data_IF_986923421092
#
_entry.id   IF_986923421092
#
_cell.length_a   1.000
_cell.length_b   1.000
_cell.length_c   1.000
_cell.angle_alpha   90.00
_cell.angle_beta   90.00
_cell.angle_gamma   90.00
#
_symmetry.space_group_name_H-M   'P 1'
#
loop_
_entity.id
_entity.type
_entity.pdbx_description
1 polymer ?
#
# COMPACT_ATOMS: atom_id res chain seq x y z
N UNK A 1 -10.11 -50.82 86.00
CA UNK A 1 -8.75 -50.16 85.51
C UNK A 1 -8.42 -50.65 84.38
N UNK A 2 -9.21 -49.31 83.96
CA UNK A 2 -8.90 -49.11 82.18
C UNK A 2 -8.38 -48.26 81.19
N UNK A 3 -7.21 -48.06 80.98
CA UNK A 3 -6.18 -46.93 80.61
C UNK A 3 -6.77 -46.45 79.07
N UNK A 4 -6.84 -45.28 78.82
CA UNK A 4 -7.45 -44.85 77.95
C UNK A 4 -6.29 -43.88 77.06
N UNK A 5 -5.67 -44.71 76.23
CA UNK A 5 -4.44 -43.92 74.96
C UNK A 5 -5.05 -42.88 74.36
N UNK A 6 -4.78 -41.09 74.21
CA UNK A 6 -5.26 -40.50 73.06
C UNK A 6 -3.91 -40.61 72.14
N UNK A 7 -4.90 -41.22 70.99
CA UNK A 7 -4.43 -40.54 69.67
C UNK A 7 -4.31 -39.13 69.55
N UNK A 8 -3.23 -38.42 69.23
CA UNK A 8 -2.97 -36.90 68.33
C UNK A 8 -2.94 -37.50 66.93
N UNK A 9 -3.58 -36.63 66.25
CA UNK A 9 -4.24 -36.64 64.91
C UNK A 9 -3.47 -35.68 64.59
N UNK A 10 -1.99 -35.84 63.56
CA UNK A 10 -1.72 -34.33 63.10
C UNK A 10 -1.79 -34.11 61.58
N UNK A 11 -2.46 -32.87 61.65
CA UNK A 11 -3.31 -32.29 60.53
C UNK A 11 -1.61 -31.81 59.71
N UNK A 12 -1.87 -32.51 58.54
CA UNK A 12 -0.48 -31.80 57.61
C UNK A 12 -1.69 -30.89 56.95
N UNK A 13 -1.55 -29.93 56.85
CA UNK A 13 -2.32 -28.66 55.89
C UNK A 13 -1.01 -28.26 54.96
N UNK A 14 -1.63 -29.12 53.31
CA UNK A 14 -0.83 -29.18 52.39
C UNK A 14 -1.02 -27.87 51.87
N UNK A 15 -0.20 -26.80 51.81
CA UNK A 15 -0.07 -25.27 50.83
C UNK A 15 0.10 -25.87 49.67
N UNK A 16 -1.37 -25.49 48.73
CA UNK A 16 -1.17 -25.43 47.66
C UNK A 16 -0.43 -24.34 46.31
N UNK A 17 0.26 -24.24 46.18
CA UNK A 17 1.09 -23.25 45.81
C UNK A 17 0.62 -23.46 43.92
N UNK A 18 -0.37 -22.55 43.64
CA UNK A 18 -1.08 -22.54 42.34
C UNK A 18 0.07 -21.56 41.56
N UNK A 19 0.76 -21.86 41.42
CA UNK A 19 1.82 -21.22 40.25
C UNK A 19 1.16 -20.73 39.14
N UNK A 20 0.36 -19.62 38.90
CA UNK A 20 -0.24 -19.37 37.60
C UNK A 20 0.92 -18.84 36.76
N UNK A 21 0.90 -19.96 35.70
CA UNK A 21 1.63 -20.01 34.68
C UNK A 21 1.35 -18.01 33.93
N UNK A 22 1.69 -16.86 34.33
CA UNK A 22 1.53 -16.30 33.66
C UNK A 22 2.00 -16.30 32.04
N UNK A 23 1.47 -15.84 30.79
CA UNK A 23 2.18 -16.49 29.74
C UNK A 23 3.10 -14.74 29.76
N UNK A 24 4.09 -15.65 29.55
CA UNK A 24 5.70 -14.82 29.46
C UNK A 24 5.61 -14.21 28.16
N UNK A 25 4.78 -13.33 27.51
CA UNK A 25 5.16 -12.43 26.37
C UNK A 25 6.56 -12.53 25.74
N UNK A 26 7.19 -13.33 25.00
CA UNK A 26 8.69 -13.52 24.42
C UNK A 26 8.72 -11.80 23.95
N UNK A 27 9.79 -11.51 24.40
CA UNK A 27 10.76 -9.90 24.01
C UNK A 27 10.93 -10.14 22.41
N UNK A 28 10.47 -9.11 22.15
CA UNK A 28 11.54 -9.03 20.76
C UNK A 28 12.94 -8.83 19.90
N UNK A 29 13.29 -9.44 19.47
CA UNK A 29 14.89 -9.82 18.83
C UNK A 29 15.22 -7.93 19.03
N UNK A 30 16.81 -8.33 19.29
CA UNK A 30 17.42 -6.68 19.78
C UNK A 30 17.79 -6.58 17.41
N UNK A 31 17.57 -7.94 16.60
CA UNK A 31 18.07 -7.65 15.48
C UNK A 31 16.95 -6.44 14.39
N UNK A 32 17.55 -6.22 13.53
CA UNK A 32 16.40 -4.66 13.08
C UNK A 32 15.50 -5.23 12.60
N UNK A 33 14.25 -5.06 12.45
CA UNK A 33 13.04 -4.65 11.75
C UNK A 33 13.09 -4.12 10.38
N UNK A 34 13.58 -5.12 9.18
CA UNK A 34 13.88 -4.19 7.74
C UNK A 34 12.52 -3.84 6.93
N UNK A 35 12.41 -2.76 6.78
CA UNK A 35 11.54 -2.15 6.46
C UNK A 35 11.61 -2.04 5.01
N UNK A 36 10.87 -2.10 3.61
CA UNK A 36 11.22 -1.82 2.44
C UNK A 36 10.81 -0.15 2.20
N UNK A 37 11.20 1.04 1.35
CA UNK A 37 10.76 2.04 0.90
C UNK A 37 10.98 2.13 -0.74
N UNK A 38 9.57 2.54 -1.67
CA UNK A 38 9.96 1.84 -2.95
C UNK A 38 9.97 3.95 -3.79
N UNK A 39 8.70 4.24 -4.56
CA UNK A 39 9.24 5.62 -5.22
C UNK A 39 7.89 6.02 -5.87
N UNK A 40 7.42 5.67 -4.58
CA UNK A 40 5.77 6.87 -4.40
C UNK A 40 5.50 7.35 -2.98
N UNK A 41 4.97 8.35 -2.62
CA UNK A 41 5.44 9.20 -1.39
C UNK A 41 4.54 8.77 -0.53
N UNK A 42 3.14 7.66 -0.60
CA UNK A 42 2.29 7.47 0.89
C UNK A 42 3.35 6.31 1.53
N UNK A 43 4.17 5.58 0.45
CA UNK A 43 4.79 4.07 0.73
C UNK A 43 6.03 4.75 1.33
N UNK A 44 6.70 5.77 1.41
CA UNK A 44 8.03 5.63 1.72
C UNK A 44 7.81 6.40 3.16
N UNK A 45 6.14 7.57 3.23
CA UNK A 45 5.88 7.89 4.78
C UNK A 45 5.66 6.71 5.17
N UNK A 46 4.43 5.86 4.88
CA UNK A 46 4.59 4.97 5.77
C UNK A 46 5.37 4.18 6.05
N UNK A 47 6.13 3.89 5.55
CA UNK A 47 7.35 3.15 5.72
C UNK A 47 7.95 3.73 6.81
N UNK A 48 8.27 4.72 6.93
CA UNK A 48 8.67 5.62 8.10
C UNK A 48 7.79 5.97 9.89
N UNK A 49 6.40 5.89 8.96
CA UNK A 49 5.03 5.80 10.27
C UNK A 49 5.40 4.52 11.08
N UNK A 50 5.63 2.96 10.42
CA UNK A 50 5.31 2.26 10.78
C UNK A 50 6.89 1.89 12.11
N UNK A 51 7.83 2.05 11.19
CA UNK A 51 9.43 2.06 11.77
C UNK A 51 8.88 2.87 12.74
N UNK A 52 8.80 4.21 13.31
CA UNK A 52 8.37 5.28 14.16
C UNK A 52 7.74 4.09 15.45
N UNK A 53 6.70 3.31 14.75
CA UNK A 53 6.09 3.11 16.01
C UNK A 53 6.57 1.59 16.47
N UNK A 54 7.45 0.91 15.33
CA UNK A 54 7.88 0.25 16.39
C UNK A 54 9.29 0.50 16.91
N UNK A 55 9.58 1.65 16.41
CA UNK A 55 11.13 2.20 17.89
C UNK A 55 10.55 2.68 19.34
N UNK A 56 9.42 2.71 18.93
CA UNK A 56 8.58 3.71 20.24
C UNK A 56 8.36 2.06 21.35
N UNK A 57 8.13 0.82 20.51
CA UNK A 57 8.18 -0.27 21.09
C UNK A 57 9.46 -0.61 21.87
N UNK A 58 10.59 -0.04 21.08
CA UNK A 58 11.70 -0.38 21.70
C UNK A 58 12.61 -1.24 20.50
N UNK A 59 12.13 -2.01 19.57
CA UNK A 59 12.73 -2.39 18.14
C UNK A 59 13.45 -1.58 18.14
N UNK A 60 14.17 -1.96 17.02
CA UNK A 60 15.85 -1.65 15.74
C UNK A 60 15.08 -1.71 14.67
N UNK A 61 15.52 -0.33 13.94
CA UNK A 61 14.32 -0.51 12.09
C UNK A 61 15.42 -0.11 11.55
N UNK A 62 16.06 -0.72 10.67
CA UNK A 62 16.18 -0.29 8.87
C UNK A 62 15.16 -0.04 7.89
N UNK A 63 15.72 0.50 6.65
CA UNK A 63 15.16 0.72 5.93
C UNK A 63 16.24 0.48 4.35
N UNK A 64 15.27 -0.11 3.23
CA UNK A 64 15.83 -0.59 1.96
C UNK A 64 14.97 0.10 1.14
N UNK A 65 15.83 0.63 0.22
CA UNK A 65 15.33 0.21 -1.26
C UNK A 65 15.07 -0.74 -1.95
N UNK A 66 14.01 -0.95 -2.00
CA UNK A 66 13.33 -2.22 -2.87
C UNK A 66 12.22 -1.75 -4.44
N UNK A 67 13.00 -2.70 -5.12
CA UNK A 67 12.11 -2.87 -6.12
C UNK A 67 10.24 -3.53 -5.91
N UNK A 68 9.50 -2.89 -6.46
CA UNK A 68 8.17 -3.28 -6.02
C UNK A 68 7.36 -4.67 -6.54
N UNK A 69 8.09 -5.59 -7.38
CA UNK A 69 7.85 -7.02 -7.84
C UNK A 69 8.96 -7.85 -7.21
N UNK A 70 9.97 -7.55 -6.87
CA UNK A 70 11.39 -8.38 -6.05
C UNK A 70 10.81 -8.32 -4.58
N UNK A 71 10.72 -7.49 -4.04
CA UNK A 71 10.82 -7.18 -2.79
C UNK A 71 9.97 -8.88 -2.02
N UNK A 72 8.60 -9.05 -2.76
CA UNK A 72 8.48 -10.23 -2.37
C UNK A 72 9.34 -11.59 -2.03
N UNK A 73 10.19 -11.63 -2.94
CA UNK A 73 11.41 -12.76 -2.98
C UNK A 73 12.20 -11.60 -1.44
N UNK A 74 12.51 -10.67 -1.67
CA UNK A 74 13.55 -10.44 -0.56
C UNK A 74 12.76 -10.57 0.25
N UNK A 75 11.76 -10.31 1.44
CA UNK A 75 10.47 -10.91 2.16
C UNK A 75 10.91 -12.27 2.30
N UNK A 76 10.50 -13.22 1.29
CA UNK A 76 11.06 -14.70 1.33
C UNK A 76 11.69 -15.09 1.92
N UNK A 77 13.14 -14.80 0.97
CA UNK A 77 14.57 -15.34 2.23
C UNK A 77 15.14 -14.45 3.52
N UNK A 78 14.09 -13.58 3.46
CA UNK A 78 14.38 -12.46 5.03
C UNK A 78 15.74 -11.24 5.25
N UNK A 79 15.76 -10.79 3.91
CA UNK A 79 16.47 -9.51 3.50
C UNK A 79 15.17 -8.61 3.73
N UNK A 80 14.52 -8.69 3.43
CA UNK A 80 13.35 -7.57 3.99
C UNK A 80 12.45 -8.12 5.36
N UNK A 81 12.04 -7.45 6.32
CA UNK A 81 11.34 -8.29 7.49
C UNK A 81 9.65 -8.11 6.66
N UNK A 82 8.91 -6.75 6.52
CA UNK A 82 7.93 -6.67 6.40
C UNK A 82 7.50 -5.90 4.70
N UNK A 83 6.44 -6.44 4.18
CA UNK A 83 6.02 -4.96 3.03
C UNK A 83 4.59 -4.27 3.49
N UNK A 84 4.54 -3.23 3.81
CA UNK A 84 3.21 -2.37 4.35
C UNK A 84 2.19 -1.90 3.02
N UNK A 85 2.82 -1.94 1.92
CA UNK A 85 1.78 -1.52 1.06
C UNK A 85 1.84 -2.53 -0.48
N UNK A 86 1.35 -2.91 -0.11
CA UNK A 86 1.32 -4.69 -1.24
C UNK A 86 -0.50 -4.21 -1.95
N UNK A 87 -0.04 -3.65 -3.12
CA UNK A 87 -0.88 -3.69 -3.92
C UNK A 87 -1.74 -4.78 -4.46
N UNK A 88 -2.80 -5.15 -4.34
CA UNK A 88 -3.28 -6.53 -4.33
C UNK A 88 -3.66 -6.64 -6.08
N UNK A 89 -4.19 -5.47 -6.55
CA UNK A 89 -4.63 -5.72 -7.73
C UNK A 89 -3.25 -5.90 -8.96
N UNK A 90 -1.92 -4.64 -8.36
CA UNK A 90 -1.27 -4.59 -9.47
C UNK A 90 0.13 -5.71 -9.21
N UNK A 91 0.63 -5.77 -7.50
CA UNK A 91 1.59 -6.69 -7.34
C UNK A 91 0.64 -8.09 -6.13
N UNK A 92 -0.39 -7.94 -6.20
CA UNK A 92 -0.94 -9.69 -6.12
C UNK A 92 -0.21 -10.77 -6.30
N UNK A 93 -0.27 -11.25 -7.87
CA UNK A 93 0.14 -11.94 -8.54
C UNK A 93 1.88 -12.51 -7.97
N UNK A 94 2.38 -11.59 -7.68
CA UNK A 94 3.97 -12.18 -6.95
C UNK A 94 4.21 -12.20 -5.61
N UNK A 95 3.07 -11.22 -4.68
CA UNK A 95 2.87 -11.81 -3.75
C UNK A 95 2.41 -13.07 -3.25
N UNK A 96 1.72 -13.51 -3.98
CA UNK A 96 0.96 -15.11 -3.73
C UNK A 96 1.67 -15.93 -4.02
N UNK A 97 2.42 -15.46 -5.42
CA UNK A 97 3.77 -16.50 -5.79
C UNK A 97 4.42 -16.85 -4.47
N UNK A 98 4.95 -15.68 -4.03
CA UNK A 98 6.13 -16.00 -3.14
C UNK A 98 5.76 -17.07 -1.71
N UNK A 99 4.10 -16.19 -1.52
CA UNK A 99 3.72 -17.16 -0.37
C UNK A 99 3.38 -18.55 -0.66
N UNK A 100 3.17 -19.22 -1.75
CA UNK A 100 2.80 -20.75 -2.25
C UNK A 100 4.29 -20.82 -2.11
N UNK A 101 5.64 -20.39 -2.56
CA UNK A 101 6.75 -20.86 -2.07
C UNK A 101 7.41 -21.08 -0.52
N UNK A 102 6.23 -20.26 0.38
CA UNK A 102 6.80 -20.32 1.09
C UNK A 102 7.59 -19.20 2.18
N UNK A 103 7.76 -18.79 3.35
CA UNK A 103 8.74 -17.65 3.59
C UNK A 103 7.99 -16.61 3.43
N UNK A 104 6.67 -16.63 3.08
CA UNK A 104 5.93 -15.04 3.62
C UNK A 104 4.46 -15.44 3.48
N UNK A 105 4.32 -14.45 4.77
CA UNK A 105 2.96 -14.78 5.29
C UNK A 105 2.19 -13.48 4.73
N UNK A 106 1.04 -13.74 4.68
CA UNK A 106 0.09 -12.48 4.59
C UNK A 106 -0.52 -11.86 6.42
N UNK A 107 0.37 -10.78 5.89
CA UNK A 107 0.26 -9.84 7.31
C UNK A 107 -1.12 -9.22 7.53
N UNK A 108 -2.54 -8.67 7.01
CA UNK A 108 -3.76 -8.92 6.96
C UNK A 108 -4.16 -7.62 6.23
N UNK A 109 -4.96 -6.55 5.71
CA UNK A 109 -5.02 -5.53 4.79
C UNK A 109 -4.91 -3.97 6.03
N UNK A 110 -4.73 -2.73 5.26
CA UNK A 110 -5.38 -1.82 6.11
C UNK A 110 -6.99 -1.90 5.46
N UNK A 111 -7.77 -0.83 6.12
CA UNK A 111 -9.07 -0.38 5.74
C UNK A 111 -8.67 0.64 4.44
N UNK A 112 -8.53 -0.13 3.76
CA UNK A 112 -8.50 1.07 1.99
C UNK A 112 -8.57 0.12 0.86
N UNK A 113 -9.87 0.04 0.37
CA UNK A 113 -9.77 -0.55 -0.89
C UNK A 113 -9.21 -0.11 -2.03
N UNK A 114 -8.96 -0.33 -2.80
CA UNK A 114 -7.63 0.11 -4.32
C UNK A 114 -8.34 -0.02 -5.41
N UNK A 115 -8.23 0.92 -6.04
CA UNK A 115 -8.12 1.49 -7.47
C UNK A 115 -6.98 1.66 -8.08
N UNK A 116 -6.28 1.45 -9.22
CA UNK A 116 -5.40 1.39 -10.13
C UNK A 116 -5.55 2.00 -11.25
N UNK A 117 -5.87 2.99 -11.87
CA UNK A 117 -6.38 3.08 -12.91
C UNK A 117 -5.80 5.03 -13.67
N UNK A 118 -6.02 5.13 -14.62
CA UNK A 118 -5.69 6.31 -15.49
C UNK A 118 -7.23 7.39 -15.57
N UNK A 119 -6.50 8.32 -15.03
CA UNK A 119 -8.17 9.36 -15.08
C UNK A 119 -7.56 11.34 -15.15
N UNK A 120 -8.28 11.97 -15.24
CA UNK A 120 -8.34 12.85 -15.03
C UNK A 120 -8.32 14.53 -13.90
N UNK A 121 -7.28 15.02 -14.07
CA UNK A 121 -7.90 16.05 -12.77
C UNK A 121 -9.51 16.86 -13.20
N UNK A 122 -10.31 17.29 -11.85
CA UNK A 122 -11.29 17.66 -11.70
C UNK A 122 -11.55 18.93 -12.53
N UNK A 123 -10.59 19.48 -12.42
CA UNK A 123 -10.73 21.05 -13.75
C UNK A 123 -10.49 20.81 -15.36
N UNK A 124 -10.21 19.17 -16.17
CA UNK A 124 -10.61 19.40 -17.32
C UNK A 124 -11.98 18.43 -17.60
N UNK A 125 -13.05 18.13 -16.52
CA UNK A 125 -14.37 17.90 -16.28
C UNK A 125 -15.27 19.27 -16.29
N UNK A 126 -14.30 20.08 -15.22
CA UNK A 126 -15.29 22.06 -14.93
C UNK A 126 -15.11 22.08 -16.15
N UNK A 127 -14.31 21.95 -17.19
CA UNK A 127 -13.80 23.23 -17.85
C UNK A 127 -14.46 22.33 -19.65
N UNK A 128 -15.15 21.10 -18.95
CA UNK A 128 -15.66 20.62 -20.19
C UNK A 128 -14.23 20.57 -21.38
N UNK A 129 -13.49 19.98 -21.34
CA UNK A 129 -12.12 20.14 -22.67
C UNK A 129 -12.57 18.86 -23.45
N UNK A 130 -12.92 17.65 -23.14
CA UNK A 130 -13.37 16.36 -23.35
C UNK A 130 -14.87 16.09 -22.92
N UNK A 131 -15.79 16.40 -23.60
CA UNK A 131 -17.31 16.22 -23.39
C UNK A 131 -17.58 14.64 -23.56
N UNK A 132 -18.72 14.18 -22.46
CA UNK A 132 -18.85 13.03 -22.21
C UNK A 132 -17.66 12.72 -21.04
N UNK A 133 -16.84 13.31 -21.08
CA UNK A 133 -15.98 12.23 -19.88
C UNK A 133 -16.82 11.91 -18.33
N UNK A 134 -16.49 11.06 -17.55
CA UNK A 134 -15.30 10.23 -17.27
C UNK A 134 -15.60 8.99 -18.37
N UNK A 135 -16.44 9.11 -19.13
CA UNK A 135 -17.02 7.30 -20.04
C UNK A 135 -16.07 7.38 -20.87
N UNK A 136 -14.98 6.56 -20.81
CA UNK A 136 -14.13 6.31 -21.73
C UNK A 136 -14.41 6.22 -23.52
N UNK A 137 -15.33 6.18 -24.25
CA UNK A 137 -15.87 6.67 -25.33
C UNK A 137 -15.59 7.69 -25.70
N UNK A 138 -15.86 8.54 -24.92
CA UNK A 138 -15.63 10.25 -25.32
C UNK A 138 -14.13 10.38 -25.59
N UNK A 139 -13.03 9.78 -25.21
CA UNK A 139 -11.80 9.65 -25.36
C UNK A 139 -11.85 9.52 -27.67
N UNK A 140 -12.54 9.21 -27.59
CA UNK A 140 -12.11 8.44 -29.32
C UNK A 140 -12.92 10.19 -29.76
N UNK A 141 -13.18 10.77 -29.65
CA UNK A 141 -13.25 12.12 -30.49
C UNK A 141 -12.31 13.14 -29.60
N UNK A 142 -11.50 12.99 -28.84
CA UNK A 142 -10.56 13.85 -27.90
C UNK A 142 -9.48 13.84 -28.25
N UNK A 143 -8.98 13.38 -28.72
CA UNK A 143 -7.34 12.92 -28.84
C UNK A 143 -6.19 13.82 -28.69
N UNK A 144 -7.00 14.52 -29.67
CA UNK A 144 -6.02 16.35 -29.50
C UNK A 144 -6.26 17.38 -28.62
N UNK A 145 -7.21 16.79 -27.86
CA UNK A 145 -7.11 17.55 -26.69
C UNK A 145 -6.02 17.76 -25.25
N UNK A 146 -5.42 16.27 -25.59
CA UNK A 146 -4.71 15.66 -25.04
C UNK A 146 -3.34 15.22 -25.51
N UNK A 147 -3.13 15.60 -26.80
CA UNK A 147 -2.00 15.66 -27.29
C UNK A 147 -0.38 16.76 -26.65
N UNK A 148 0.38 15.88 -26.86
CA UNK A 148 1.62 16.63 -26.18
C UNK A 148 2.67 16.69 -27.47
N UNK A 149 3.79 17.84 -27.46
CA UNK A 149 4.98 17.39 -28.00
C UNK A 149 5.87 15.88 -28.32
N UNK A 150 5.36 15.11 -27.13
CA UNK A 150 6.12 13.65 -27.37
C UNK A 150 5.40 12.44 -27.87
N UNK A 151 4.15 13.17 -27.76
CA UNK A 151 2.80 12.23 -28.87
C UNK A 151 2.75 11.75 -29.80
N UNK A 152 3.63 12.98 -31.00
CA UNK A 152 3.15 12.77 -32.37
C UNK A 152 2.14 13.06 -32.41
N UNK A 153 1.43 14.43 -31.92
CA UNK A 153 -0.17 14.81 -32.70
C UNK A 153 -1.05 13.95 -32.03
N UNK A 154 -0.48 12.34 -31.35
CA UNK A 154 -1.82 11.42 -30.55
C UNK A 154 -1.79 11.86 -29.68
N UNK A 155 -3.64 11.66 -28.74
CA UNK A 155 -3.41 11.68 -27.58
C UNK A 155 -2.80 10.92 -26.44
N UNK A 156 -2.55 11.49 -25.49
CA UNK A 156 -1.64 10.81 -24.71
C UNK A 156 -1.85 10.53 -23.71
N UNK A 157 -1.66 9.27 -22.89
CA UNK A 157 -1.89 9.04 -21.51
C UNK A 157 -0.49 8.70 -20.85
N UNK A 158 -0.35 9.26 -20.03
CA UNK A 158 0.90 9.32 -19.16
C UNK A 158 0.83 8.07 -17.99
N UNK A 159 1.06 7.20 -17.90
CA UNK A 159 1.46 5.98 -17.26
C UNK A 159 2.51 6.35 -16.39
N UNK A 160 2.25 5.43 -15.13
CA UNK A 160 3.70 5.53 -14.28
C UNK A 160 4.93 4.48 -14.71
N UNK A 161 6.01 3.99 -13.97
CA UNK A 161 7.47 3.47 -14.45
C UNK A 161 6.55 2.18 -15.28
N UNK A 162 7.22 2.04 -15.60
CA UNK A 162 6.42 0.97 -16.70
C UNK A 162 6.92 -0.96 -15.75
N UNK A 163 7.83 -0.88 -14.96
CA UNK A 163 7.65 -1.61 -14.50
C UNK A 163 6.42 -1.99 -12.97
N UNK A 164 5.78 -1.07 -12.84
CA UNK A 164 4.60 -1.34 -12.23
C UNK A 164 3.44 -1.91 -12.89
N UNK A 165 3.24 -2.20 -14.65
CA UNK A 165 1.96 -2.53 -14.90
C UNK A 165 2.27 -3.28 -16.23
N UNK A 166 3.94 -3.16 -16.65
CA UNK A 166 4.13 -3.86 -17.84
C UNK A 166 3.43 -2.78 -18.76
N UNK A 167 2.85 -3.81 -19.89
CA UNK A 167 1.98 -3.23 -21.37
C UNK A 167 0.48 -2.86 -20.75
N UNK A 168 -0.28 -3.22 -19.60
CA UNK A 168 -1.09 -3.47 -19.12
C UNK A 168 -2.27 -2.22 -20.11
N UNK A 169 -1.46 -0.68 -19.92
CA UNK A 169 -2.57 0.18 -20.46
C UNK A 169 -2.44 0.95 -22.07
N UNK A 170 -1.18 -0.08 -22.34
CA UNK A 170 -0.61 0.34 -23.72
C UNK A 170 -1.54 -0.60 -24.66
N UNK A 171 -2.14 -2.12 -24.28
CA UNK A 171 -2.79 -2.90 -24.47
C UNK A 171 -4.60 -2.61 -24.41
N UNK A 172 -4.90 -2.16 -23.50
CA UNK A 172 -5.79 -1.47 -23.14
C UNK A 172 -6.62 -0.14 -23.88
N UNK A 173 -5.55 1.07 -24.47
CA UNK A 173 -5.87 2.09 -24.93
C UNK A 173 -5.74 1.43 -26.33
N UNK A 174 -4.31 0.43 -27.17
CA UNK A 174 -4.96 0.22 -28.41
C UNK A 174 -6.01 -0.62 -28.74
N UNK A 175 -6.57 -1.19 -27.75
CA UNK A 175 -8.11 -2.35 -27.91
C UNK A 175 -9.02 -1.30 -27.90
N UNK A 176 -9.14 -0.06 -26.68
CA UNK A 176 -10.37 0.49 -26.86
C UNK A 176 -10.32 1.97 -27.75
N UNK A 177 -8.96 2.24 -27.73
CA UNK A 177 -9.01 4.08 -28.13
C UNK A 177 -8.31 3.62 -29.46
N UNK A 178 -7.47 2.79 -30.16
CA UNK A 178 -6.95 2.58 -31.00
C UNK A 178 -5.69 3.47 -31.56
N UNK A 179 -5.63 3.58 -32.64
CA UNK A 179 -4.13 4.32 -33.20
C UNK A 179 -3.80 6.24 -33.18
N UNK A 180 -5.26 6.83 -32.55
CA UNK A 180 -5.06 8.22 -32.54
C UNK A 180 -4.09 8.17 -31.17
N UNK A 181 -4.31 6.93 -30.16
CA UNK A 181 -3.98 7.50 -28.69
C UNK A 181 -1.98 6.71 -28.38
N UNK A 182 -1.18 7.30 -27.49
CA UNK A 182 -0.16 6.72 -27.11
C UNK A 182 0.01 6.82 -25.94
N UNK A 183 0.10 5.64 -25.34
CA UNK A 183 0.32 5.47 -23.53
C UNK A 183 2.32 6.05 -23.95
N UNK A 184 2.56 6.74 -22.73
CA UNK A 184 4.04 7.05 -22.42
C UNK A 184 4.24 6.76 -20.88
N UNK A 185 5.71 6.69 -20.70
CA UNK A 185 5.81 5.88 -19.12
C UNK A 185 6.88 7.02 -18.39
N UNK A 186 6.02 7.58 -17.53
CA UNK A 186 6.92 8.38 -16.29
C UNK A 186 7.93 7.91 -16.02
N UNK A 187 8.98 8.40 -15.30
CA UNK A 187 9.94 7.38 -14.52
C UNK A 187 9.95 7.37 -13.11
N UNK A 188 8.86 8.15 -12.61
CA UNK A 188 8.62 8.32 -11.12
C UNK A 188 6.62 8.70 -10.77
N UNK A 189 6.52 8.59 -10.01
CA UNK A 189 5.14 9.23 -9.17
C UNK A 189 5.56 11.19 -9.40
N UNK A 190 6.40 11.45 -8.87
CA UNK A 190 6.64 12.60 -8.94
C UNK A 190 6.10 13.39 -10.49
N UNK A 191 6.75 12.49 -11.68
CA UNK A 191 6.76 13.15 -12.99
C UNK A 191 5.02 13.10 -13.12
N UNK A 192 4.34 12.35 -13.09
CA UNK A 192 3.04 12.18 -12.74
C UNK A 192 2.27 13.24 -12.21
N UNK A 193 3.15 13.87 -11.10
CA UNK A 193 2.20 15.31 -10.58
C UNK A 193 2.92 16.31 -11.29
N UNK A 194 3.86 16.28 -11.54
CA UNK A 194 4.42 17.58 -12.48
C UNK A 194 4.03 17.70 -13.75
N UNK A 195 3.40 16.85 -14.24
CA UNK A 195 2.80 16.79 -15.06
C UNK A 195 1.57 17.53 -15.06
N UNK A 196 0.69 17.11 -13.78
CA UNK A 196 -0.53 17.21 -13.80
C UNK A 196 -0.31 19.48 -13.26
N UNK A 197 0.50 19.08 -12.83
CA UNK A 197 0.97 20.77 -12.20
C UNK A 197 1.51 21.73 -13.84
N UNK A 198 2.02 21.29 -14.66
CA UNK A 198 2.14 21.95 -15.76
C UNK A 198 0.94 22.01 -16.69
N UNK A 199 -0.20 21.05 -16.98
CA UNK A 199 -1.35 21.08 -17.87
C UNK A 199 -1.88 21.65 -17.37
N UNK A 200 -2.10 22.13 -15.91
CA UNK A 200 -3.30 22.90 -14.98
C UNK A 200 -2.93 24.35 -14.98
N UNK A 201 -0.92 24.78 -14.81
CA UNK A 201 -0.65 26.02 -15.61
C UNK A 201 -0.81 26.30 -17.29
N UNK A 202 -1.21 25.29 -18.14
CA UNK A 202 -0.91 25.58 -19.46
C UNK A 202 -2.56 25.27 -19.73
N UNK A 203 -3.27 25.25 -19.05
CA UNK A 203 -4.95 24.95 -19.12
C UNK A 203 -5.50 23.65 -20.33
N UNK A 204 -4.09 23.09 -20.70
CA UNK A 204 -3.99 21.96 -21.35
C UNK A 204 -5.11 20.57 -20.82
N UNK A 205 -5.46 19.61 -21.32
CA UNK A 205 -6.22 18.52 -20.90
C UNK A 205 -4.92 17.78 -20.26
N UNK A 206 -5.16 16.97 -19.17
CA UNK A 206 -3.77 15.86 -19.23
C UNK A 206 -4.81 14.46 -18.81
N UNK A 207 -4.13 13.32 -19.12
CA UNK A 207 -4.56 12.06 -18.55
C UNK A 207 -3.46 11.07 -17.97
N UNK A 208 -3.09 10.76 -16.67
CA UNK A 208 -2.37 9.95 -16.07
C UNK A 208 -2.50 9.32 -15.40
N UNK A 209 -1.84 8.09 -14.96
CA UNK A 209 -2.40 7.04 -14.24
C UNK A 209 -2.15 7.82 -12.42
N UNK A 210 -2.96 7.69 -11.87
CA UNK A 210 -3.33 8.08 -10.73
C UNK A 210 -3.49 6.89 -10.04
N UNK A 211 -3.96 6.47 -8.14
CA UNK A 211 -4.49 5.30 -7.70
C UNK A 211 -5.04 6.40 -6.44
N UNK A 212 -6.23 5.27 -5.65
CA UNK A 212 -6.46 5.65 -4.82
C UNK A 212 -6.32 4.22 -3.47
N UNK A 213 -6.09 4.66 -2.36
CA UNK A 213 -6.05 6.14 -1.63
C UNK A 213 -4.65 7.21 -2.11
N UNK A 214 -5.32 8.49 -2.77
CA UNK A 214 -3.73 8.99 -2.64
C UNK A 214 -4.23 10.22 -2.44
N UNK A 215 -3.26 11.47 -2.13
CA UNK A 215 -4.07 12.87 -1.87
C UNK A 215 -4.49 13.08 -2.89
N UNK A 216 -4.48 13.24 -4.35
CA UNK A 216 -5.21 13.56 -5.13
C UNK A 216 -6.70 12.72 -4.82
N UNK A 217 -7.62 12.18 -3.86
CA UNK A 217 -8.91 11.84 -3.91
C UNK A 217 -9.17 13.40 -3.46
N UNK A 218 -8.27 14.05 -2.36
CA UNK A 218 -8.87 15.15 -1.96
C UNK A 218 -8.96 16.05 -3.05
N UNK A 219 -8.30 16.36 -3.73
CA UNK A 219 -8.66 17.29 -4.98
C UNK A 219 -9.58 16.95 -5.95
N UNK A 220 -10.16 15.39 -6.13
CA UNK A 220 -11.27 15.57 -6.90
C UNK A 220 -10.85 15.26 -7.95
N UNK A 221 -9.66 13.98 -8.31
CA UNK A 221 -9.10 13.29 -9.41
C UNK A 221 -10.54 12.12 -9.80
N UNK A 222 -10.74 12.22 -10.89
CA UNK A 222 -11.98 11.68 -11.93
C UNK A 222 -10.98 10.09 -13.27
N UNK A 223 -11.11 9.45 -12.19
CA UNK A 223 -10.92 8.23 -12.91
C UNK A 223 -11.68 7.81 -14.39
N UNK A 224 -10.98 7.38 -15.56
CA UNK A 224 -11.66 7.18 -16.76
C UNK A 224 -12.43 5.73 -16.01
N UNK A 225 -14.07 6.08 -16.56
CA UNK A 225 -14.92 4.25 -16.32
C UNK A 225 -14.37 3.76 -17.49
N UNK A 226 -13.80 2.75 -17.81
CA UNK A 226 -13.77 1.99 -18.78
C UNK A 226 -14.79 0.96 -18.56
N UNK A 227 -14.79 -0.15 -19.44
CA UNK A 227 -15.67 -1.16 -19.48
C UNK A 227 -15.52 -1.88 -18.03
N UNK A 228 -16.36 -2.77 -17.42
CA UNK A 228 -16.03 -3.73 -15.75
C UNK A 228 -15.16 -4.60 -16.14
N UNK A 229 -14.21 -4.57 -15.41
CA UNK A 229 -13.04 -5.98 -15.05
C UNK A 229 -13.59 -7.34 -14.80
N UNK A 230 -13.34 -8.31 -15.54
CA UNK A 230 -13.40 -9.56 -14.91
C UNK A 230 -12.12 -10.22 -15.67
N UNK A 231 -12.25 -11.36 -14.57
CA UNK A 231 -10.86 -12.43 -14.45
C UNK A 231 -10.44 -12.59 -15.68
N UNK A 232 -9.31 -12.33 -16.03
CA UNK A 232 -8.61 -12.81 -17.38
C UNK A 232 -9.23 -12.20 -18.62
N UNK A 233 -9.24 -10.88 -18.48
CA UNK A 233 -9.98 -9.97 -19.30
C UNK A 233 -7.86 -9.22 -19.64
N UNK A 234 -7.76 -9.10 -18.98
CA UNK A 234 -6.09 -8.23 -19.76
C UNK A 234 -5.42 -9.84 -20.80
N UNK A 235 -4.40 -9.07 -21.48
CA UNK A 235 -3.81 -9.30 -22.63
C UNK A 235 -2.59 -10.25 -22.02
N UNK A 236 -2.25 -9.66 -20.98
CA UNK A 236 -1.37 -11.01 -20.22
C UNK A 236 -1.61 -12.68 -19.58
N UNK A 237 -2.96 -12.29 -19.21
CA UNK A 237 -4.12 -13.74 -18.74
C UNK A 237 -4.78 -13.86 -19.61
N UNK A 238 -4.44 -13.82 -20.88
CA UNK A 238 -5.29 -14.10 -22.15
C UNK A 238 -6.20 -13.42 -22.85
N UNK A 239 -6.85 -12.14 -22.14
CA UNK A 239 -8.13 -11.82 -22.71
C UNK A 239 -7.94 -10.77 -23.55
N UNK A 240 -8.69 -9.63 -24.24
CA UNK A 240 -8.21 -8.48 -25.38
C UNK A 240 -8.19 -7.31 -25.03
N UNK A 241 -7.78 -7.46 -23.31
CA UNK A 241 -7.47 -6.08 -22.67
C UNK A 241 -8.62 -4.95 -22.70
N UNK A 242 -9.83 -5.13 -22.98
CA UNK A 242 -11.04 -4.23 -23.22
C UNK A 242 -12.26 -4.35 -22.11
N UNK A 243 -11.12 -4.15 -21.15
CA UNK A 243 -12.08 -3.87 -19.58
C UNK A 243 -10.92 -2.75 -18.48
N UNK A 244 -11.18 -2.04 -17.86
CA UNK A 244 -10.96 -1.29 -16.97
C UNK A 244 -9.94 -2.33 -15.79
N UNK A 245 -9.70 -1.41 -14.76
CA UNK A 245 -9.07 -2.16 -13.71
C UNK A 245 -9.62 -2.60 -12.17
N UNK A 246 -9.40 -3.99 -11.72
CA UNK A 246 -10.40 -4.21 -10.73
C UNK A 246 -9.94 -3.30 -9.50
N UNK A 247 -11.01 -3.35 -8.74
CA UNK A 247 -11.00 -2.94 -6.76
C UNK A 247 -10.24 -4.25 -6.62
N UNK A 248 -9.37 -3.66 -5.60
CA UNK A 248 -8.75 -4.60 -4.87
C UNK A 248 -8.15 -4.35 -3.15
N UNK A 249 -7.61 -4.37 -2.44
CA UNK A 249 -7.62 -4.15 -0.73
C UNK A 249 -5.64 -3.75 -0.98
N UNK A 250 -5.27 -2.98 -0.13
CA UNK A 250 -3.86 -2.47 0.31
C UNK A 250 -3.66 -3.48 1.32
N UNK A 251 -2.51 -4.77 0.90
CA UNK A 251 -2.22 -5.87 1.99
C UNK A 251 -0.77 -5.00 2.47
N UNK A 252 -0.75 -6.28 3.44
CA UNK A 252 0.72 -6.39 4.56
C UNK A 252 0.97 -7.61 4.05
N UNK A 253 2.29 -7.79 3.83
CA UNK A 253 3.00 -8.93 3.70
C UNK A 253 4.60 -9.15 4.58
N UNK A 254 4.69 -10.23 5.92
CA UNK A 254 5.69 -10.09 6.28
C UNK A 254 6.48 -12.01 6.53
N UNK A 255 7.94 -11.91 6.51
CA UNK A 255 8.67 -12.70 6.64
C UNK A 255 7.90 -13.74 7.59
N UNK A 256 7.96 -15.35 7.71
CA UNK A 256 6.97 -16.06 8.10
C UNK A 256 7.58 -16.08 9.61
N UNK A 257 9.49 -15.99 9.74
CA UNK A 257 9.92 -15.78 10.84
C UNK A 257 9.77 -14.74 11.74
N UNK A 258 8.86 -13.42 11.22
CA UNK A 258 8.66 -12.29 12.08
C UNK A 258 7.90 -12.73 13.21
N UNK A 259 6.90 -13.47 13.33
CA UNK A 259 6.37 -13.44 14.85
C UNK A 259 6.99 -14.39 15.55
N UNK A 260 7.73 -14.86 15.39
CA UNK A 260 8.95 -15.89 15.92
C UNK A 260 9.60 -15.23 17.04
N UNK A 261 10.80 -14.24 16.02
CA UNK A 261 11.60 -12.88 16.12
C UNK A 261 11.34 -11.75 16.78
N UNK A 262 9.97 -11.48 16.68
CA UNK A 262 9.58 -10.08 16.64
C UNK A 262 8.30 -10.40 17.30
N UNK A 263 7.35 -11.20 18.25
CA UNK A 263 6.24 -11.49 18.65
C UNK A 263 5.50 -9.98 19.17
N UNK A 264 5.66 -9.32 19.32
CA UNK A 264 5.37 -7.77 19.62
C UNK A 264 5.12 -7.29 18.55
N UNK A 265 5.75 -6.50 18.07
CA UNK A 265 6.22 -6.10 17.05
C UNK A 265 5.15 -6.38 15.66
N UNK A 266 5.42 -7.98 15.50
CA UNK A 266 4.55 -8.68 14.64
C UNK A 266 2.83 -8.51 14.88
N UNK A 267 2.75 -8.91 15.90
CA UNK A 267 1.32 -7.95 16.79
C UNK A 267 0.45 -7.03 16.59
N UNK A 268 1.29 -5.95 16.68
CA UNK A 268 1.30 -4.63 16.50
C UNK A 268 1.34 -4.70 15.41
N UNK A 269 1.97 -4.62 13.99
CA UNK A 269 1.94 -4.86 12.71
C UNK A 269 0.78 -5.09 12.01
N UNK A 270 0.42 -6.59 12.71
CA UNK A 270 -0.86 -7.23 12.09
C UNK A 270 -2.22 -6.55 12.31
N UNK A 271 -2.54 -5.73 13.34
CA UNK A 271 -3.38 -5.14 13.93
C UNK A 271 -3.41 -3.32 13.29
N UNK A 272 -1.98 -3.02 12.87
CA UNK A 272 -1.89 -2.05 12.06
C UNK A 272 -3.26 -1.46 10.54
N UNK A 273 -4.05 -0.74 10.81
CA UNK A 273 -4.91 -0.91 9.78
C UNK A 273 -5.14 0.61 9.58
N UNK A 274 -4.41 1.46 8.50
CA UNK A 274 -4.98 2.89 8.04
C UNK A 274 -5.96 3.08 7.21
N UNK A 275 -6.82 4.07 6.93
CA UNK A 275 -8.12 4.28 6.21
C UNK A 275 -7.56 5.24 4.72
N UNK A 276 -8.26 5.14 4.11
CA UNK A 276 -7.93 6.24 2.58
C UNK A 276 -7.38 7.66 3.07
N UNK A 277 -8.43 8.01 3.92
CA UNK A 277 -7.59 9.50 4.12
C UNK A 277 -6.27 9.64 5.01
N UNK A 278 -6.05 8.33 6.01
CA UNK A 278 -4.99 8.64 6.93
C UNK A 278 -3.68 8.29 5.65
N UNK A 279 -3.71 7.81 4.80
CA UNK A 279 -2.96 7.35 3.81
C UNK A 279 -3.04 8.33 2.49
N UNK A 280 -3.55 9.12 2.42
CA UNK A 280 -3.91 10.04 1.46
C UNK A 280 -3.19 11.51 1.90
N UNK A 281 -3.40 11.38 3.23
CA UNK A 281 -2.49 12.69 4.27
C UNK A 281 -0.95 12.46 4.11
N UNK A 282 -1.16 11.21 4.55
CA UNK A 282 0.50 11.07 4.42
C UNK A 282 1.77 11.70 3.21
N UNK A 283 1.00 11.19 1.65
CA UNK A 283 1.38 11.47 0.45
C UNK A 283 1.24 13.08 0.63
N UNK A 284 0.05 13.96 1.23
CA UNK A 284 0.32 15.09 0.88
C UNK A 284 1.22 16.27 1.49
N UNK A 285 1.93 15.64 2.48
CA UNK A 285 2.80 16.39 3.17
C UNK A 285 3.81 16.58 2.80
N UNK A 286 4.47 15.10 2.07
CA UNK A 286 5.43 15.20 0.73
C UNK A 286 4.60 15.41 -0.84
N UNK A 287 3.68 15.13 -1.08
CA UNK A 287 3.59 15.74 -2.33
C UNK A 287 2.98 16.93 -2.94
N UNK A 288 2.56 17.50 -1.57
CA UNK A 288 1.67 19.03 -1.55
C UNK A 288 2.78 19.91 -0.61
N UNK A 289 3.06 19.59 0.71
CA UNK A 289 3.38 20.54 1.21
C UNK A 289 4.93 20.72 1.43
N UNK A 290 5.35 19.34 0.54
CA UNK A 290 6.72 19.48 -0.16
C UNK A 290 7.50 19.04 0.87
N UNK A 291 7.57 18.74 2.08
CA UNK A 291 8.19 17.89 3.64
C UNK A 291 9.38 16.81 2.70
N UNK A 292 10.04 16.74 3.70
CA UNK A 292 10.93 15.43 3.52
C UNK A 292 10.07 14.11 4.10
N UNK A 293 10.38 12.91 3.67
CA UNK A 293 9.52 11.96 4.35
C UNK A 293 9.92 11.59 5.70
N UNK A 294 10.71 11.64 6.32
CA UNK A 294 10.98 11.52 7.13
C UNK A 294 9.99 12.53 8.35
N UNK A 295 10.55 13.75 8.03
CA UNK A 295 9.83 14.93 8.63
C UNK A 295 8.25 14.65 8.39
N UNK A 296 7.50 14.25 7.40
CA UNK A 296 6.53 14.10 7.21
C UNK A 296 5.67 13.04 8.39
N UNK A 297 6.88 11.67 7.85
CA UNK A 297 6.10 10.41 8.92
C UNK A 297 6.40 11.20 10.53
N UNK A 298 7.22 11.87 11.12
CA UNK A 298 7.20 12.45 12.32
C UNK A 298 6.33 13.17 12.51
N UNK A 299 5.83 14.62 11.51
CA UNK A 299 4.80 15.39 12.04
C UNK A 299 3.67 14.20 11.46
N UNK A 300 3.29 13.24 11.11
CA UNK A 300 2.07 12.69 10.78
C UNK A 300 1.77 11.76 12.17
N UNK A 301 2.72 11.30 12.77
CA UNK A 301 2.83 10.39 13.90
C UNK A 301 2.72 11.46 15.25
N UNK A 302 3.05 12.96 15.25
CA UNK A 302 3.05 13.57 16.49
C UNK A 302 1.54 14.34 16.37
N UNK A 303 0.62 14.33 14.49
CA UNK A 303 -0.31 14.54 14.84
C UNK A 303 -1.86 13.54 15.28
N UNK A 304 -1.56 12.89 15.11
CA UNK A 304 -2.49 11.19 14.89
C UNK A 304 -1.89 10.47 15.83
N UNK A 305 -1.49 10.73 17.39
CA UNK A 305 -1.37 9.95 18.54
C UNK A 305 -2.60 8.87 18.71
N UNK A 306 -3.52 9.22 18.73
CA UNK A 306 -4.69 8.72 18.87
C UNK A 306 -5.21 7.28 17.53
N UNK A 307 -4.57 7.65 16.61
CA UNK A 307 -4.67 6.76 15.44
C UNK A 307 -3.92 5.66 15.86
N UNK A 308 -2.66 5.67 16.09
CA UNK A 308 -1.33 4.80 16.56
C UNK A 308 -1.02 4.06 17.42
N UNK A 309 -0.87 4.96 18.66
CA UNK A 309 -0.65 4.68 20.25
C UNK A 309 -1.17 3.26 20.30
N UNK A 310 -2.75 3.01 20.01
CA UNK A 310 -3.26 1.82 20.42
C UNK A 310 -2.82 0.53 19.78
N UNK A 311 -1.62 0.18 18.86
CA UNK A 311 -1.29 -0.89 18.22
C UNK A 311 0.24 -1.12 19.25
N UNK A 312 0.54 -0.42 20.04
CA UNK A 312 2.06 -0.11 20.86
C UNK A 312 1.50 -1.17 21.57
N UNK A 313 0.68 -0.99 22.71
CA UNK A 313 -0.21 -2.01 23.59
C UNK A 313 -0.58 -2.90 23.55
N UNK A 314 -0.66 -3.79 22.36
CA UNK A 314 -1.47 -4.46 21.50
C UNK A 314 -0.71 -5.87 21.93
N UNK A 315 -1.37 -7.19 22.86
CA UNK A 315 -0.89 -8.18 23.47
C UNK A 315 0.08 -7.92 24.78
N UNK A 316 -0.22 -6.52 25.72
CA UNK A 316 0.13 -6.65 27.43
C UNK A 316 -0.77 -7.05 28.13
#
# INVERSE_FOLDING_TARGET
>A
MYTIKRTVGAIVAGIILAFSAGSISAADSSSPIVIPTHNWSSQVVMAYVIGGIFESMGNNVEYVSADTQKVYEAIRIGDVTISHEVWQSTFGKSFYAAMAKGGVIDAGTHHAPTLEEVGVPQWVIDKNLCPGLPDYKALKNCAKVFATPDSGGKGRILEGPQSWHGAEYVDRAEALLGNDWVVKFAGSADALWAELASAKKEGRGSIVFNWTPNFTDAEGFVFIKWPPYYLGCRKQDGGDSKCGSPIGWLKKAANYKFPKTHPKAYMAFSQMSFNAGQIGSMAALVDIDKMTHKDAAKKWLADNEDAWKPYTTVGM
#
